data_IF_843343067268
#
_entry.id   IF_843343067268
#
_cell.length_a   1.000
_cell.length_b   1.000
_cell.length_c   1.000
_cell.angle_alpha   90.00
_cell.angle_beta   90.00
_cell.angle_gamma   90.00
#
_symmetry.space_group_name_H-M   'P 1'
#
loop_
_entity.id
_entity.type
_entity.pdbx_description
1 polymer ?
#
# COMPACT_ATOMS: atom_id res chain seq x y z
N UNK A 1 -42.15 57.46 59.24
CA UNK A 1 -42.94 59.28 59.09
C UNK A 1 -42.65 59.15 57.47
N UNK A 2 -43.65 59.96 56.56
CA UNK A 2 -43.75 60.51 55.66
C UNK A 2 -42.94 60.45 54.13
N UNK A 3 -43.21 60.18 53.33
CA UNK A 3 -44.66 60.36 52.12
C UNK A 3 -44.08 60.52 50.55
N UNK A 4 -44.77 59.87 50.11
CA UNK A 4 -44.83 59.79 48.43
C UNK A 4 -43.92 60.26 47.53
N UNK A 5 -43.87 59.85 45.99
CA UNK A 5 -43.79 60.00 45.04
C UNK A 5 -44.48 61.34 44.44
N UNK A 6 -43.56 61.40 43.38
CA UNK A 6 -44.23 61.64 41.79
C UNK A 6 -43.26 61.41 40.43
N UNK A 7 -43.77 60.81 39.83
CA UNK A 7 -44.21 60.94 38.43
C UNK A 7 -42.88 61.75 37.43
N UNK A 8 -42.70 61.30 36.29
CA UNK A 8 -43.51 59.95 35.45
C UNK A 8 -42.93 59.88 33.73
N UNK A 9 -43.85 58.99 33.73
CA UNK A 9 -44.34 58.53 32.18
C UNK A 9 -43.06 58.18 31.02
N UNK A 10 -43.31 57.99 29.66
CA UNK A 10 -44.30 56.63 29.40
C UNK A 10 -43.99 55.73 28.79
N UNK A 11 -44.49 54.67 28.06
CA UNK A 11 -44.51 53.94 27.45
C UNK A 11 -43.04 52.88 26.12
N UNK A 12 -42.87 51.73 26.59
CA UNK A 12 -43.19 50.83 25.13
C UNK A 12 -42.43 49.91 25.60
N UNK A 13 -43.32 48.77 23.92
CA UNK A 13 -43.15 47.06 23.90
C UNK A 13 -42.54 46.33 24.49
N UNK A 14 -42.63 45.02 25.08
CA UNK A 14 -42.10 43.71 24.36
C UNK A 14 -41.02 43.23 24.61
N UNK A 15 -40.52 42.08 25.02
CA UNK A 15 -39.33 41.48 24.27
C UNK A 15 -39.47 39.97 25.32
N UNK A 16 -40.24 38.85 25.62
CA UNK A 16 -39.76 37.98 26.28
C UNK A 16 -38.20 37.46 25.38
N UNK A 17 -37.37 37.27 26.00
CA UNK A 17 -36.07 36.94 25.70
C UNK A 17 -36.15 35.37 26.39
N UNK A 18 -36.49 34.58 24.90
CA UNK A 18 -35.73 32.99 25.02
C UNK A 18 -34.63 33.32 24.49
N UNK A 19 -33.69 32.59 25.94
CA UNK A 19 -32.47 32.24 25.46
C UNK A 19 -32.34 30.61 24.44
N UNK A 20 -32.12 30.84 23.15
CA UNK A 20 -31.71 29.94 22.27
C UNK A 20 -30.23 29.58 22.79
N UNK A 21 -30.16 28.33 23.26
CA UNK A 21 -28.45 27.87 23.93
C UNK A 21 -28.16 27.52 22.33
N UNK A 22 -27.34 28.06 21.51
CA UNK A 22 -26.43 27.35 20.23
C UNK A 22 -25.57 26.33 21.03
N UNK A 23 -25.55 25.25 20.88
CA UNK A 23 -24.58 24.37 21.42
C UNK A 23 -23.80 24.01 19.83
N UNK A 24 -22.81 24.90 19.95
CA UNK A 24 -21.72 24.75 18.89
C UNK A 24 -21.08 23.21 19.12
N UNK A 25 -21.71 22.21 19.27
CA UNK A 25 -21.16 20.43 18.80
C UNK A 25 -19.53 21.02 18.07
N UNK A 26 -18.48 20.98 17.78
CA UNK A 26 -17.65 20.67 16.98
C UNK A 26 -17.86 19.71 16.04
N UNK A 27 -18.32 20.08 14.66
CA UNK A 27 -18.52 18.73 13.64
C UNK A 27 -17.15 18.19 13.56
N UNK A 28 -16.52 16.96 13.66
CA UNK A 28 -15.44 16.32 13.01
C UNK A 28 -14.91 16.74 11.64
N UNK A 29 -14.04 17.83 11.06
CA UNK A 29 -13.98 17.76 9.68
C UNK A 29 -13.22 16.78 9.26
N UNK A 30 -14.14 15.87 8.58
CA UNK A 30 -13.41 14.34 7.97
C UNK A 30 -12.85 14.88 6.99
N UNK A 31 -11.75 15.52 6.94
CA UNK A 31 -11.49 16.22 5.72
C UNK A 31 -10.99 14.75 4.73
N UNK A 32 -12.01 14.86 3.94
CA UNK A 32 -11.99 14.18 3.03
C UNK A 32 -10.95 14.82 2.36
N UNK A 33 -9.61 14.48 2.16
CA UNK A 33 -8.31 14.68 1.20
C UNK A 33 -8.93 14.43 -0.28
N UNK A 34 -9.55 15.45 -1.01
CA UNK A 34 -9.76 15.71 -2.69
C UNK A 34 -8.31 15.45 -3.22
N UNK A 35 -7.86 13.72 -3.15
CA UNK A 35 -6.45 14.11 -2.88
C UNK A 35 -6.28 14.71 -4.85
N UNK A 36 -5.52 16.17 -4.91
CA UNK A 36 -4.99 16.74 -5.95
C UNK A 36 -4.51 15.62 -6.86
N UNK A 37 -4.59 15.69 -8.58
CA UNK A 37 -4.16 14.87 -9.73
C UNK A 37 -2.52 14.30 -8.88
N UNK A 38 -1.70 13.28 -9.14
CA UNK A 38 -0.28 13.09 -9.08
C UNK A 38 0.33 14.30 -10.18
N UNK A 39 1.26 14.63 -9.33
CA UNK A 39 2.64 15.78 -9.68
C UNK A 39 3.11 14.98 -11.13
N UNK A 40 4.38 15.63 -11.08
CA UNK A 40 5.61 15.02 -12.00
C UNK A 40 6.00 14.02 -12.15
N UNK A 41 6.50 14.07 -10.33
CA UNK A 41 6.90 13.19 -9.62
C UNK A 41 6.33 12.38 -8.57
N UNK A 42 6.79 11.27 -8.61
CA UNK A 42 6.15 10.53 -7.13
C UNK A 42 7.69 9.94 -6.07
N UNK A 43 8.12 10.52 -4.98
CA UNK A 43 9.03 9.85 -4.94
C UNK A 43 8.89 8.86 -3.34
N UNK A 44 9.76 8.35 -3.32
CA UNK A 44 9.65 7.43 -2.62
C UNK A 44 11.03 6.93 -1.91
N UNK A 45 10.48 6.80 -0.57
CA UNK A 45 11.87 6.73 0.85
C UNK A 45 11.51 5.49 1.33
N UNK A 46 12.60 4.46 1.84
CA UNK A 46 12.02 3.09 2.53
C UNK A 46 13.27 2.60 2.38
N UNK A 47 12.92 1.30 2.64
CA UNK A 47 13.98 0.26 2.73
C UNK A 47 14.07 -0.53 1.74
N UNK A 48 14.29 -2.16 1.64
CA UNK A 48 14.16 -3.19 0.78
C UNK A 48 12.82 -3.25 0.40
N UNK A 49 11.62 -3.08 1.25
CA UNK A 49 9.85 -3.39 1.00
C UNK A 49 9.66 -2.06 -0.01
N UNK A 50 10.60 -0.98 -0.08
CA UNK A 50 10.28 0.23 -0.86
C UNK A 50 11.16 -0.01 -2.22
N UNK A 51 12.62 -0.46 -1.91
CA UNK A 51 13.54 -0.99 -3.15
C UNK A 51 12.64 -1.64 -4.32
N UNK A 52 12.06 -3.11 -3.48
CA UNK A 52 10.76 -4.14 -4.35
C UNK A 52 11.68 -5.72 -4.40
N UNK A 53 12.59 -5.60 -3.11
CA UNK A 53 13.28 -6.53 -2.85
C UNK A 53 12.47 -7.91 -2.52
N UNK A 54 12.66 -9.01 -3.21
CA UNK A 54 11.49 -10.10 -2.87
C UNK A 54 12.23 -11.63 -2.48
N UNK A 55 13.07 -12.32 -3.54
CA UNK A 55 13.63 -13.46 -3.00
C UNK A 55 15.01 -12.99 -3.42
N UNK A 56 15.88 -13.89 -2.69
CA UNK A 56 17.68 -13.68 -3.19
C UNK A 56 18.00 -14.46 -4.93
N UNK A 57 18.50 -13.72 -5.88
CA UNK A 57 19.32 -14.23 -7.01
C UNK A 57 17.20 -13.38 -8.13
N UNK A 58 16.55 -12.52 -7.51
CA UNK A 58 15.68 -12.15 -8.23
C UNK A 58 15.98 -10.87 -8.42
N UNK A 59 16.46 -10.61 -9.90
CA UNK A 59 16.94 -9.02 -10.42
C UNK A 59 15.85 -8.13 -9.56
N UNK A 60 16.58 -6.98 -8.96
CA UNK A 60 15.74 -5.82 -8.39
C UNK A 60 15.78 -4.96 -8.90
N UNK A 61 14.77 -3.95 -9.61
CA UNK A 61 14.60 -2.61 -10.23
C UNK A 61 13.87 -1.50 -9.50
N UNK A 62 14.54 -0.67 -9.00
CA UNK A 62 13.99 0.89 -8.12
C UNK A 62 13.24 1.62 -8.94
N UNK A 63 13.76 1.70 -10.45
CA UNK A 63 13.78 2.56 -11.18
C UNK A 63 12.30 2.16 -12.32
N UNK A 64 12.04 0.96 -12.03
CA UNK A 64 10.67 0.31 -12.95
C UNK A 64 10.61 0.49 -14.32
N UNK A 65 11.83 0.54 -14.83
CA UNK A 65 12.06 0.70 -16.66
C UNK A 65 12.02 -0.33 -16.93
N UNK A 66 12.29 -1.41 -16.39
CA UNK A 66 12.09 -3.21 -16.54
C UNK A 66 11.27 -4.20 -16.15
N UNK A 67 11.10 -5.04 -17.24
CA UNK A 67 9.73 -5.75 -16.53
C UNK A 67 10.26 -7.30 -16.81
N UNK A 68 9.36 -8.14 -15.87
CA UNK A 68 8.46 -7.74 -14.71
C UNK A 68 9.09 -7.09 -13.71
N UNK A 69 8.58 -6.06 -12.66
CA UNK A 69 9.56 -5.27 -11.30
C UNK A 69 8.06 -5.73 -10.44
N UNK A 70 7.57 -5.90 -9.61
CA UNK A 70 6.64 -6.56 -8.32
C UNK A 70 6.50 -5.97 -7.46
N UNK A 71 7.81 -4.96 -7.15
CA UNK A 71 7.87 -3.75 -5.66
C UNK A 71 6.21 -2.75 -5.43
N UNK A 72 6.04 -2.47 -4.55
CA UNK A 72 5.02 -1.76 -4.29
C UNK A 72 5.03 -0.83 -4.78
N UNK A 73 5.99 -0.15 -4.80
CA UNK A 73 6.48 1.45 -5.71
C UNK A 73 6.48 1.36 -7.13
N UNK A 74 6.89 0.46 -7.65
CA UNK A 74 6.27 0.14 -9.29
C UNK A 74 5.41 -0.40 -9.58
N UNK A 75 4.23 -0.77 -8.86
CA UNK A 75 3.27 -0.93 -8.66
C UNK A 75 1.93 -0.03 -8.57
N UNK A 76 2.65 1.17 -7.60
CA UNK A 76 1.93 2.11 -7.58
C UNK A 76 2.30 3.82 -8.61
N UNK A 77 3.11 3.55 -9.01
CA UNK A 77 3.96 4.17 -9.94
C UNK A 77 3.24 4.06 -11.19
N UNK A 78 3.14 2.84 -11.42
CA UNK A 78 2.34 2.30 -12.58
C UNK A 78 0.87 2.71 -12.99
N UNK A 79 0.06 3.07 -11.63
CA UNK A 79 -1.34 2.84 -11.09
C UNK A 79 -1.40 4.48 -11.96
N UNK A 80 -0.52 5.36 -10.93
CA UNK A 80 -0.51 6.77 -11.25
C UNK A 80 -0.28 7.38 -12.72
N UNK A 81 0.40 6.40 -13.02
CA UNK A 81 0.82 7.03 -14.37
C UNK A 81 -0.74 6.81 -15.64
N UNK A 82 -1.61 6.07 -15.37
CA UNK A 82 -2.71 5.94 -15.67
C UNK A 82 -3.37 7.65 -15.44
N UNK A 83 -3.18 8.26 -14.65
CA UNK A 83 -3.90 9.41 -14.39
C UNK A 83 -2.75 10.89 -15.28
N UNK A 84 -1.61 10.45 -14.98
CA UNK A 84 -0.32 11.06 -15.18
C UNK A 84 0.77 10.39 -16.07
N UNK A 85 0.80 10.78 -17.34
CA UNK A 85 1.27 9.37 -18.33
C UNK A 85 2.53 9.93 -18.29
N UNK A 86 2.87 11.34 -18.31
CA UNK A 86 4.78 12.13 -17.57
C UNK A 86 5.29 11.26 -16.64
N UNK A 87 4.76 10.81 -15.47
CA UNK A 87 5.14 11.04 -14.04
C UNK A 87 6.57 10.71 -14.39
N UNK A 88 7.10 10.43 -13.58
CA UNK A 88 8.92 10.02 -13.10
C UNK A 88 8.74 9.78 -11.94
N UNK A 89 9.77 8.49 -11.73
CA UNK A 89 9.42 8.11 -10.44
C UNK A 89 10.99 8.28 -9.87
N UNK A 90 11.28 8.60 -8.52
CA UNK A 90 12.51 8.78 -7.84
C UNK A 90 12.17 8.00 -6.91
N UNK A 91 13.05 6.98 -6.37
CA UNK A 91 12.66 6.23 -5.49
C UNK A 91 14.63 6.05 -4.97
N UNK A 92 14.52 7.02 -3.57
CA UNK A 92 15.59 7.11 -2.66
C UNK A 92 15.46 5.81 -1.78
N UNK A 93 14.98 4.78 -1.72
CA UNK A 93 15.22 3.51 -1.10
C UNK A 93 16.18 3.07 -1.07
N UNK A 94 16.80 1.99 0.49
CA UNK A 94 17.72 1.29 -0.20
C UNK A 94 17.30 0.08 1.23
N UNK A 95 17.78 -0.91 0.63
CA UNK A 95 17.95 -2.38 1.18
C UNK A 95 18.27 -2.38 2.64
N UNK A 96 18.14 -2.79 3.94
CA UNK A 96 18.69 -2.88 5.15
C UNK A 96 18.52 -1.75 5.66
N UNK A 97 17.72 -0.22 5.14
CA UNK A 97 17.56 0.86 5.89
C UNK A 97 17.24 0.71 6.66
N UNK A 98 17.54 1.37 7.88
CA UNK A 98 16.90 1.90 9.13
C UNK A 98 16.29 3.60 9.25
N UNK A 99 15.62 3.48 10.30
CA UNK A 99 15.05 4.68 10.48
C UNK A 99 16.27 5.82 10.93
N UNK A 100 16.72 5.54 10.94
CA UNK A 100 18.29 6.05 11.65
C UNK A 100 19.17 6.73 10.37
N UNK A 101 19.03 5.46 9.49
CA UNK A 101 19.97 5.79 8.11
C UNK A 101 19.09 6.54 7.63
N UNK A 102 17.93 6.43 7.74
CA UNK A 102 17.76 7.64 6.31
C UNK A 102 17.62 8.74 6.40
N UNK A 103 18.03 9.15 8.04
CA UNK A 103 18.34 10.75 8.62
C UNK A 103 19.89 10.98 8.32
N UNK A 104 20.76 9.87 8.66
CA UNK A 104 22.15 10.34 8.87
C UNK A 104 23.08 9.42 7.62
N UNK A 105 22.30 9.03 7.09
CA UNK A 105 23.72 7.89 6.36
C UNK A 105 24.07 6.96 7.03
N UNK A 106 25.18 6.08 6.63
CA UNK A 106 25.83 5.05 7.27
C UNK A 106 27.24 5.25 6.98
N UNK A 107 27.87 5.47 7.71
CA UNK A 107 29.48 5.68 7.54
C UNK A 107 30.19 6.02 8.45
N UNK A 108 31.87 6.54 8.47
CA UNK A 108 32.62 7.01 9.37
C UNK A 108 31.95 8.23 10.21
N UNK A 109 32.10 8.33 11.38
CA UNK A 109 30.63 9.56 11.95
C UNK A 109 29.21 9.55 12.26
N UNK A 110 29.11 8.41 11.69
CA UNK A 110 27.43 8.01 11.37
C UNK A 110 26.91 7.72 13.21
N UNK A 111 25.80 8.33 13.65
CA UNK A 111 25.42 7.50 14.96
C UNK A 111 24.68 6.15 14.40
N UNK A 112 24.14 6.07 13.08
CA UNK A 112 23.85 4.41 12.98
C UNK A 112 24.56 3.47 13.09
N UNK A 113 23.90 2.33 13.23
CA UNK A 113 24.66 0.93 13.52
C UNK A 113 24.24 -0.02 12.24
N UNK A 114 25.28 -0.03 11.05
CA UNK A 114 24.33 -1.29 10.35
C UNK A 114 25.38 -2.33 10.52
N UNK A 115 24.83 -3.66 10.45
CA UNK A 115 25.48 -4.73 10.47
C UNK A 115 26.66 -5.71 9.28
N UNK A 116 26.23 -5.18 8.45
CA UNK A 116 27.11 -5.36 7.17
C UNK A 116 26.65 -4.01 6.24
N UNK A 117 27.66 -3.46 5.39
CA UNK A 117 27.64 -2.89 4.03
C UNK A 117 28.38 -1.60 4.47
N UNK A 118 29.11 -1.27 3.03
CA UNK A 118 29.56 -0.08 2.57
C UNK A 118 28.97 1.55 3.14
N UNK A 119 29.70 2.80 3.35
CA UNK A 119 28.80 3.90 3.69
C UNK A 119 27.66 4.31 2.89
N UNK A 120 26.96 4.61 2.77
CA UNK A 120 25.88 5.14 1.97
C UNK A 120 25.39 6.23 2.77
N UNK A 121 24.74 7.15 1.75
CA UNK A 121 24.00 8.64 1.54
C UNK A 121 23.16 8.50 2.27
N UNK A 122 23.08 9.45 3.67
CA UNK A 122 21.45 9.70 3.84
C UNK A 122 20.24 10.49 2.96
N UNK A 123 19.32 9.36 2.76
CA UNK A 123 18.55 9.71 1.67
C UNK A 123 17.55 11.03 1.95
N UNK A 124 17.23 11.48 3.19
CA UNK A 124 16.01 12.55 3.62
C UNK A 124 16.79 13.66 3.59
N UNK A 125 18.20 14.24 3.35
CA UNK A 125 18.63 15.69 2.82
C UNK A 125 18.55 15.68 1.06
N UNK A 126 18.59 14.37 0.68
CA UNK A 126 18.62 14.46 -1.06
C UNK A 126 16.97 13.93 -0.88
N UNK A 127 16.42 14.02 -0.48
CA UNK A 127 14.63 14.03 -0.61
C UNK A 127 13.78 15.26 -0.39
N UNK A 128 15.00 16.38 0.51
CA UNK A 128 14.33 17.67 0.91
C UNK A 128 15.17 18.60 -0.31
N UNK A 129 16.26 18.40 -0.53
CA UNK A 129 16.74 18.75 -1.57
C UNK A 129 16.03 18.83 -3.46
N UNK A 130 15.63 17.32 -3.52
CA UNK A 130 14.82 17.29 -4.16
C UNK A 130 13.60 17.81 -4.38
N UNK A 131 12.66 17.67 -3.74
CA UNK A 131 11.63 18.40 -3.27
C UNK A 131 11.52 20.16 -3.32
N UNK A 132 12.84 20.68 -3.15
CA UNK A 132 13.19 22.46 -2.94
C UNK A 132 13.05 22.41 -4.44
N UNK A 133 14.03 21.25 -4.71
CA UNK A 133 14.52 22.46 -6.34
C UNK A 133 12.91 22.14 -7.31
N UNK A 134 11.94 20.95 -7.20
CA UNK A 134 10.57 20.85 -7.67
C UNK A 134 9.36 20.79 -6.98
N UNK A 135 9.14 22.09 -6.45
CA UNK A 135 8.51 22.31 -5.78
C UNK A 135 7.20 22.53 -6.20
N UNK A 136 5.90 22.22 -5.53
CA UNK A 136 4.64 21.76 -6.26
C UNK A 136 4.50 20.92 -7.16
N UNK A 137 5.63 20.72 -7.61
CA UNK A 137 5.57 19.69 -8.58
C UNK A 137 5.81 17.58 -8.17
N UNK A 138 6.00 17.53 -7.19
CA UNK A 138 6.24 15.85 -6.37
C UNK A 138 5.31 16.07 -5.51
N UNK A 139 4.67 15.26 -5.63
CA UNK A 139 2.98 14.66 -5.56
C UNK A 139 2.80 12.89 -6.24
N UNK A 140 2.55 12.01 -5.69
CA UNK A 140 2.89 11.81 -3.74
C UNK A 140 4.05 11.62 -3.31
N UNK A 141 4.44 11.26 -2.26
CA UNK A 141 5.61 11.13 -1.09
C UNK A 141 5.09 9.27 -0.80
N UNK A 142 5.50 8.75 -0.99
CA UNK A 142 5.37 7.39 0.12
C UNK A 142 6.93 7.36 1.29
N UNK A 143 6.68 7.06 2.22
CA UNK A 143 7.63 6.16 3.35
C UNK A 143 7.22 4.76 4.08
N UNK A 144 8.20 4.00 3.54
CA UNK A 144 7.94 3.05 4.32
C UNK A 144 9.62 2.42 4.61
N UNK A 145 9.20 2.82 6.51
CA UNK A 145 11.12 2.72 6.86
C UNK A 145 10.01 2.25 8.27
N UNK A 146 11.29 1.33 8.90
CA UNK A 146 11.11 0.53 10.66
C UNK A 146 11.33 -0.32 10.67
N UNK A 147 11.32 -1.77 9.61
CA UNK A 147 11.12 -2.83 9.87
C UNK A 147 12.39 -3.23 10.47
N UNK A 148 13.53 -2.51 9.80
CA UNK A 148 15.18 -2.71 9.81
C UNK A 148 15.32 -2.09 11.27
N UNK A 149 14.70 -1.31 11.89
CA UNK A 149 14.63 -0.71 13.37
C UNK A 149 15.03 -2.24 14.06
N UNK A 150 13.76 -3.25 13.87
CA UNK A 150 14.42 -4.58 14.36
C UNK A 150 14.63 -5.49 14.59
N UNK A 151 15.17 -5.14 13.07
CA UNK A 151 16.31 -6.37 12.69
C UNK A 151 17.40 -6.65 13.64
N UNK A 152 18.07 -5.43 14.69
CA UNK A 152 19.29 -6.19 15.72
C UNK A 152 18.85 -6.84 16.80
N UNK A 153 17.18 -7.28 16.58
CA UNK A 153 16.72 -8.24 17.19
C UNK A 153 16.73 -9.46 17.27
N UNK A 154 16.35 -9.57 15.83
CA UNK A 154 15.86 -10.60 15.07
C UNK A 154 16.95 -12.04 15.68
N UNK A 155 18.34 -12.13 15.80
CA UNK A 155 18.79 -13.10 15.90
C UNK A 155 18.34 -13.51 17.68
N UNK A 156 18.03 -13.17 18.18
CA UNK A 156 17.92 -13.53 19.91
C UNK A 156 16.53 -13.47 19.99
N UNK A 157 15.59 -13.21 19.29
CA UNK A 157 14.09 -13.52 19.47
C UNK A 157 13.83 -15.10 19.25
N UNK A 158 14.21 -15.81 18.82
CA UNK A 158 14.13 -17.30 18.36
C UNK A 158 14.73 -17.57 19.49
N UNK A 159 15.69 -17.26 20.40
CA UNK A 159 16.07 -17.97 21.79
C UNK A 159 15.72 -17.44 22.87
N UNK A 160 15.83 -16.36 22.44
CA UNK A 160 15.31 -15.27 24.00
C UNK A 160 13.98 -14.68 23.92
N UNK A 161 12.89 -15.29 23.48
CA UNK A 161 11.64 -14.33 22.63
C UNK A 161 11.23 -12.97 24.62
N UNK A 162 11.76 -13.24 25.51
CA UNK A 162 11.30 -12.56 26.66
C UNK A 162 11.86 -11.15 26.96
N UNK A 163 13.70 -11.85 26.43
CA UNK A 163 14.85 -10.98 26.92
C UNK A 163 14.50 -9.74 25.51
N UNK A 164 14.02 -10.34 24.52
CA UNK A 164 13.84 -9.84 22.90
C UNK A 164 12.69 -8.62 23.68
N UNK A 165 11.56 -9.05 23.36
CA UNK A 165 10.33 -8.17 24.32
C UNK A 165 10.92 -7.19 25.49
N UNK A 166 11.18 -7.39 26.11
CA UNK A 166 12.23 -6.57 27.20
C UNK A 166 12.43 -5.50 26.26
N UNK A 167 13.44 -5.32 25.05
CA UNK A 167 14.51 -4.17 24.08
C UNK A 167 13.22 -3.45 23.35
N UNK A 168 12.13 -3.60 23.09
CA UNK A 168 11.26 -3.06 22.53
C UNK A 168 11.03 -1.04 22.53
N UNK A 169 10.88 -1.62 23.85
CA UNK A 169 10.99 0.10 24.05
C UNK A 169 11.58 1.19 23.68
N UNK A 170 13.02 0.99 23.60
CA UNK A 170 14.27 1.64 23.54
C UNK A 170 14.09 1.69 21.45
N UNK A 171 14.17 0.53 21.01
CA UNK A 171 13.70 0.54 19.77
C UNK A 171 12.67 1.71 19.47
N UNK A 172 11.28 1.59 19.99
CA UNK A 172 10.51 2.45 19.66
C UNK A 172 10.61 3.84 19.94
N UNK A 173 11.32 3.94 21.31
CA UNK A 173 11.48 5.50 21.14
C UNK A 173 12.96 5.99 20.27
N UNK A 174 13.37 5.15 19.77
CA UNK A 174 14.46 6.02 18.84
C UNK A 174 13.70 6.05 17.51
N UNK A 175 12.82 5.01 17.17
CA UNK A 175 12.18 4.86 16.23
C UNK A 175 11.11 5.56 15.40
N UNK A 176 10.00 6.35 16.78
CA UNK A 176 9.28 7.38 16.68
C UNK A 176 10.05 8.81 16.89
N UNK A 177 11.08 9.01 17.61
CA UNK A 177 12.06 10.18 17.15
C UNK A 177 12.67 10.67 15.91
N UNK A 178 13.23 9.50 15.21
CA UNK A 178 13.55 8.97 13.73
C UNK A 178 12.48 9.36 12.89
N UNK A 179 11.49 9.06 12.95
CA UNK A 179 10.20 9.02 11.86
C UNK A 179 9.10 10.67 12.10
N UNK A 180 9.38 11.23 13.52
CA UNK A 180 9.30 12.26 13.75
C UNK A 180 9.59 13.21 13.15
N UNK A 181 10.97 13.47 13.21
CA UNK A 181 12.15 14.39 12.58
C UNK A 181 11.65 13.80 11.00
N UNK A 182 11.30 12.54 10.06
CA UNK A 182 11.65 12.64 9.22
C UNK A 182 10.23 13.12 8.58
N UNK A 183 9.15 13.14 9.15
CA UNK A 183 7.99 13.31 8.42
C UNK A 183 8.11 14.92 8.50
N UNK A 184 8.63 15.36 10.15
CA UNK A 184 8.98 17.32 10.30
C UNK A 184 9.20 17.76 8.88
N UNK A 185 10.61 17.21 8.49
CA UNK A 185 11.13 17.79 7.31
C UNK A 185 10.74 17.54 6.04
N UNK A 186 10.36 16.42 6.00
CA UNK A 186 9.58 16.18 4.82
C UNK A 186 7.93 16.88 4.44
N UNK A 187 7.50 17.10 5.13
CA UNK A 187 6.44 17.82 5.32
C UNK A 187 6.63 19.60 5.22
N UNK A 188 7.59 20.00 5.90
CA UNK A 188 8.00 21.52 5.71
C UNK A 188 8.77 21.91 4.44
N UNK A 189 9.64 20.54 3.65
CA UNK A 189 9.92 20.75 2.16
C UNK A 189 8.78 21.14 1.20
N UNK A 190 7.70 19.78 1.62
CA UNK A 190 6.96 19.64 0.65
C UNK A 190 5.30 20.54 0.67
N UNK A 191 5.16 21.14 1.59
CA UNK A 191 3.82 21.71 2.31
C UNK A 191 2.92 21.52 2.30
N UNK A 192 1.59 21.97 2.86
CA UNK A 192 0.52 21.23 2.88
C UNK A 192 -0.36 20.08 2.19
N UNK A 193 -0.26 20.29 0.66
CA UNK A 193 -1.23 19.61 -0.20
C UNK A 193 -0.52 18.58 -0.95
N UNK A 194 0.98 18.36 -0.62
CA UNK A 194 1.66 16.97 -1.39
C UNK A 194 1.05 16.05 -0.19
N UNK A 195 0.67 14.93 -0.77
CA UNK A 195 0.03 14.12 -0.21
C UNK A 195 1.81 13.02 0.27
N UNK A 196 2.29 12.96 1.12
CA UNK A 196 2.75 11.96 2.20
C UNK A 196 1.78 10.65 2.87
N UNK A 197 2.31 9.45 2.55
CA UNK A 197 1.67 8.50 2.83
C UNK A 197 2.61 7.51 3.39
N UNK A 198 2.01 7.55 4.98
CA UNK A 198 3.00 6.82 5.64
C UNK A 198 2.53 5.38 5.74
N UNK A 199 3.50 4.01 5.58
CA UNK A 199 2.77 2.82 5.32
C UNK A 199 3.89 2.27 6.46
N UNK A 200 2.46 1.32 7.19
CA UNK A 200 3.05 0.37 8.29
C UNK A 200 3.20 -0.90 7.77
N UNK A 201 4.02 -1.49 9.06
CA UNK A 201 4.86 -3.09 8.53
C UNK A 201 3.63 -4.25 9.00
N UNK A 202 3.55 -5.08 8.08
CA UNK A 202 2.90 -6.31 8.48
C UNK A 202 4.11 -7.12 8.98
N UNK A 203 3.28 -8.09 9.97
CA UNK A 203 3.79 -9.17 10.57
C UNK A 203 4.22 -10.45 9.40
N UNK A 204 5.26 -10.83 9.23
CA UNK A 204 5.69 -12.04 7.98
C UNK A 204 5.45 -13.23 8.68
N UNK A 205 4.95 -13.33 10.11
CA UNK A 205 5.08 -14.83 10.61
C UNK A 205 3.17 -14.85 10.70
N UNK A 206 2.45 -13.84 10.58
CA UNK A 206 1.31 -13.74 10.82
C UNK A 206 0.14 -15.20 9.84
N UNK A 207 -0.59 -15.71 10.91
CA UNK A 207 -1.01 -17.20 10.07
C UNK A 207 -0.63 -18.25 10.57
N UNK A 208 1.25 -18.45 11.09
CA UNK A 208 2.03 -19.15 11.89
C UNK A 208 1.78 -19.66 12.82
N UNK A 209 1.49 -21.07 13.93
CA UNK A 209 1.51 -21.21 15.23
C UNK A 209 3.24 -21.43 15.32
N UNK A 210 3.12 -21.97 16.85
CA UNK A 210 4.46 -22.84 17.34
C UNK A 210 3.60 -24.20 17.39
N UNK A 211 4.41 -25.22 16.60
CA UNK A 211 5.03 -25.47 15.84
C UNK A 211 4.89 -25.27 14.49
N UNK A 212 5.96 -24.63 13.50
CA UNK A 212 7.37 -25.22 13.45
C UNK A 212 8.10 -24.08 13.99
N UNK A 213 7.55 -22.38 14.07
CA UNK A 213 8.29 -21.70 14.65
C UNK A 213 8.84 -21.79 16.84
N UNK A 214 9.88 -21.30 17.08
CA UNK A 214 10.11 -20.99 18.15
C UNK A 214 9.03 -20.67 19.41
N UNK A 215 8.94 -21.18 20.12
CA UNK A 215 7.52 -21.08 21.53
C UNK A 215 7.83 -19.33 22.02
N UNK A 216 6.97 -18.83 21.95
CA UNK A 216 6.79 -17.17 22.39
C UNK A 216 7.70 -16.25 20.79
N UNK A 217 7.71 -16.71 20.23
CA UNK A 217 8.55 -15.63 18.72
C UNK A 217 6.99 -15.47 18.21
N UNK A 218 5.90 -15.99 17.68
CA UNK A 218 4.44 -15.20 16.95
C UNK A 218 3.89 -14.25 17.64
N UNK A 219 4.20 -14.10 19.41
CA UNK A 219 3.65 -13.59 19.95
C UNK A 219 4.54 -12.39 19.99
N UNK A 220 6.20 -12.45 20.51
CA UNK A 220 6.56 -11.26 20.41
C UNK A 220 6.79 -10.22 18.45
N UNK A 221 7.18 -11.01 17.67
CA UNK A 221 6.92 -10.64 16.49
C UNK A 221 5.69 -9.51 16.44
N UNK A 222 4.33 -10.23 16.87
CA UNK A 222 3.26 -9.77 16.78
C UNK A 222 3.00 -8.43 17.57
N UNK A 223 3.78 -7.74 18.94
CA UNK A 223 3.56 -7.33 19.73
C UNK A 223 4.90 -6.32 19.22
N UNK A 224 6.13 -6.48 18.63
CA UNK A 224 6.74 -5.75 17.93
C UNK A 224 6.14 -5.10 17.05
N UNK A 225 5.37 -5.47 15.65
CA UNK A 225 4.96 -5.21 14.66
C UNK A 225 3.92 -3.86 14.88
N UNK A 226 2.81 -4.48 16.31
CA UNK A 226 1.58 -3.62 17.15
C UNK A 226 2.06 -2.35 17.30
N UNK A 227 3.78 -2.55 18.32
CA UNK A 227 3.99 -1.24 18.94
C UNK A 227 4.13 -0.12 17.75
N UNK A 228 5.12 -1.01 17.17
CA UNK A 228 5.79 -0.28 15.64
C UNK A 228 4.71 0.78 15.36
N UNK A 229 3.48 -0.30 14.50
CA UNK A 229 2.35 0.47 14.12
C UNK A 229 1.61 1.39 14.48
N UNK A 230 1.23 1.10 15.37
CA UNK A 230 1.35 2.46 16.25
C UNK A 230 1.28 4.39 16.31
N UNK A 231 3.00 3.73 16.54
CA UNK A 231 3.80 5.03 16.32
C UNK A 231 3.89 5.50 14.78
N UNK A 232 3.84 4.64 13.59
CA UNK A 232 3.83 4.91 12.76
C UNK A 232 2.59 5.75 12.29
N UNK A 233 1.44 4.85 13.03
CA UNK A 233 0.27 5.75 13.10
C UNK A 233 -0.36 6.74 13.84
N UNK A 234 0.40 7.56 14.66
CA UNK A 234 0.40 8.25 15.44
C UNK A 234 1.37 9.56 14.53
N UNK A 235 2.45 9.50 14.54
CA UNK A 235 3.19 10.00 13.50
C UNK A 235 2.50 10.75 12.14
N UNK A 236 1.97 9.64 11.43
CA UNK A 236 1.39 10.08 10.06
C UNK A 236 0.27 11.30 10.60
N UNK A 237 -0.30 10.69 11.49
CA UNK A 237 -1.38 11.63 12.13
C UNK A 237 -0.78 12.94 12.27
N UNK A 238 0.01 12.91 12.78
CA UNK A 238 0.73 14.23 13.53
C UNK A 238 0.85 15.19 12.40
N UNK A 239 1.55 15.00 11.00
CA UNK A 239 2.17 15.49 10.32
C UNK A 239 1.04 15.65 8.83
N UNK A 240 -0.21 15.19 9.57
CA UNK A 240 -1.67 15.25 8.31
C UNK A 240 -0.99 14.73 6.81
N UNK A 241 -0.34 13.12 6.88
CA UNK A 241 -0.14 12.17 5.83
C UNK A 241 -1.21 10.98 6.40
N UNK A 242 -1.38 10.82 4.98
CA UNK A 242 -2.19 9.50 4.81
C UNK A 242 -1.44 8.32 5.50
N UNK A 243 -1.79 7.42 6.23
CA UNK A 243 -1.34 6.19 6.73
C UNK A 243 -2.25 5.55 5.97
N UNK A 244 -1.30 4.49 5.20
CA UNK A 244 -1.93 3.01 4.73
C UNK A 244 -1.29 1.91 5.79
N UNK A 245 -2.47 1.45 6.15
CA UNK A 245 -3.14 -0.22 6.71
C UNK A 245 -2.09 -1.51 5.75
N UNK A 246 -1.21 -1.54 5.27
CA UNK A 246 -0.93 -2.62 4.87
C UNK A 246 -0.84 -4.28 5.92
N UNK A 247 -0.24 -3.86 7.40
CA UNK A 247 -0.83 -4.39 8.11
C UNK A 247 -1.91 -5.68 8.08
N UNK A 248 -3.28 -4.60 8.12
CA UNK A 248 -4.60 -5.11 8.29
C UNK A 248 -4.90 -5.86 6.89
N UNK A 249 -4.81 -5.53 5.77
CA UNK A 249 -4.35 -6.46 4.16
C UNK A 249 -3.60 -7.55 4.66
N UNK A 250 -2.21 -7.86 4.84
CA UNK A 250 -1.63 -8.87 4.78
C UNK A 250 -2.79 -10.18 6.15
N UNK A 251 -2.50 -9.41 7.28
CA UNK A 251 -3.45 -10.07 8.19
C UNK A 251 -5.36 -10.61 7.41
N UNK A 252 -5.81 -10.10 6.61
CA UNK A 252 -7.32 -10.45 6.12
C UNK A 252 -6.79 -11.09 4.89
N UNK A 253 -5.72 -12.04 4.62
CA UNK A 253 -5.40 -12.48 3.48
C UNK A 253 -5.88 -14.08 4.48
N UNK A 254 -6.76 -14.54 3.15
CA UNK A 254 -6.64 -16.15 3.79
C UNK A 254 -5.34 -17.05 3.77
N UNK A 255 -5.11 -17.46 5.20
CA UNK A 255 -4.16 -18.36 5.33
C UNK A 255 -3.35 -17.09 5.84
N UNK A 256 -3.36 -15.87 6.33
CA UNK A 256 -2.52 -15.03 7.23
C UNK A 256 -1.49 -14.13 6.49
N UNK A 257 -1.20 -13.48 6.91
CA UNK A 257 0.26 -12.47 6.36
C UNK A 257 1.60 -13.46 5.58
N UNK A 258 1.78 -14.53 6.25
CA UNK A 258 2.63 -15.76 5.71
C UNK A 258 3.07 -16.17 4.68
N UNK A 259 1.40 -16.64 4.09
CA UNK A 259 1.22 -17.04 2.69
C UNK A 259 1.79 -15.64 2.04
N UNK A 260 2.03 -14.46 2.08
CA UNK A 260 2.06 -13.30 1.34
C UNK A 260 3.56 -13.16 0.99
N UNK A 261 4.40 -14.02 2.22
CA UNK A 261 5.95 -13.77 2.00
C UNK A 261 6.98 -14.87 1.28
N UNK A 262 8.02 -15.41 1.64
CA UNK A 262 8.86 -16.43 1.37
C UNK A 262 9.15 -16.54 2.94
N UNK A 263 8.21 -16.84 3.61
CA UNK A 263 8.37 -17.54 5.09
C UNK A 263 8.06 -18.76 5.28
N UNK A 264 7.05 -19.74 4.37
CA UNK A 264 6.66 -20.70 4.15
C UNK A 264 7.94 -21.70 3.48
N UNK A 265 8.60 -21.56 2.77
CA UNK A 265 9.17 -21.92 1.92
C UNK A 265 10.24 -22.06 2.71
N UNK A 266 10.99 -20.96 3.11
CA UNK A 266 12.13 -21.00 3.89
C UNK A 266 12.16 -21.88 5.19
N UNK A 267 10.76 -22.08 5.66
CA UNK A 267 10.48 -22.98 6.82
C UNK A 267 10.76 -24.65 6.19
N UNK A 268 10.17 -24.53 5.18
CA UNK A 268 10.26 -25.73 4.54
C UNK A 268 11.59 -26.35 3.92
N UNK A 269 12.61 -25.40 3.62
CA UNK A 269 13.81 -26.20 4.30
C UNK A 269 14.72 -26.25 5.05
N UNK A 270 14.18 -26.12 6.51
CA UNK A 270 14.57 -26.66 7.18
C UNK A 270 15.36 -25.80 8.61
N UNK A 271 15.91 -24.09 7.91
CA UNK A 271 16.78 -23.12 8.52
C UNK A 271 15.84 -22.32 8.74
N UNK A 272 15.46 -22.73 10.30
CA UNK A 272 14.34 -20.77 10.30
C UNK A 272 15.13 -19.85 11.29
N UNK A 273 16.73 -20.17 10.87
CA UNK A 273 17.35 -18.52 10.79
C UNK A 273 17.82 -17.97 9.40
N UNK A 274 17.42 -18.45 8.52
CA UNK A 274 16.79 -17.84 7.04
C UNK A 274 15.51 -17.50 6.53
N UNK A 275 15.19 -17.20 7.12
CA UNK A 275 13.62 -16.92 7.35
C UNK A 275 13.71 -15.80 6.24
N UNK A 276 13.36 -16.03 4.74
CA UNK A 276 12.69 -15.06 4.20
C UNK A 276 11.49 -14.09 4.15
N UNK A 277 11.67 -13.12 5.30
CA UNK A 277 10.21 -12.09 5.80
C UNK A 277 9.79 -11.58 4.31
N UNK A 278 10.56 -11.38 3.23
CA UNK A 278 10.00 -10.43 1.92
C UNK A 278 8.92 -10.94 1.59
N UNK A 279 8.20 -10.15 0.63
CA UNK A 279 7.00 -9.95 0.07
C UNK A 279 6.70 -11.24 -1.32
N UNK A 280 6.21 -11.46 -1.61
CA UNK A 280 5.62 -12.15 -2.92
C UNK A 280 5.61 -11.16 -3.92
N UNK A 281 5.56 -11.67 -5.24
CA UNK A 281 4.96 -10.81 -6.02
C UNK A 281 3.52 -10.61 -5.69
N UNK A 282 2.57 -11.66 -5.12
CA UNK A 282 1.34 -11.02 -4.67
C UNK A 282 1.14 -10.78 -3.31
N UNK A 283 2.44 -10.90 -2.73
CA UNK A 283 2.31 -10.19 -1.63
C UNK A 283 2.46 -8.20 -2.08
N UNK A 284 3.57 -8.23 -2.64
CA UNK A 284 3.52 -6.92 -3.44
C UNK A 284 2.09 -5.99 -3.40
N UNK A 285 0.97 -6.88 -4.42
CA UNK A 285 0.28 -6.92 -4.91
C UNK A 285 -0.84 -6.64 -3.72
N UNK A 286 -0.96 -6.97 -2.55
CA UNK A 286 -1.54 -6.72 -1.74
C UNK A 286 -1.23 -5.16 -0.88
N UNK A 287 -0.02 -5.44 -0.74
CA UNK A 287 0.69 -4.19 -0.19
C UNK A 287 0.76 -3.04 -1.03
N UNK A 288 0.65 -2.95 -2.23
CA UNK A 288 0.34 -1.94 -3.22
C UNK A 288 -1.13 -1.47 -3.15
N UNK A 289 -2.16 -2.56 -3.40
CA UNK A 289 -3.60 -1.65 -2.57
C UNK A 289 -4.02 -1.24 -1.63
N UNK A 290 -3.45 -1.79 -0.34
CA UNK A 290 -3.85 -0.61 0.57
C UNK A 290 -2.73 0.67 0.58
N UNK A 291 -1.48 1.01 -0.19
CA UNK A 291 -1.37 1.90 -0.69
C UNK A 291 -2.22 2.89 -1.46
N UNK A 292 -2.50 2.64 -2.65
CA UNK A 292 -3.60 2.95 -3.31
C UNK A 292 -5.29 3.66 -2.97
N UNK A 293 -5.12 3.01 -1.95
CA UNK A 293 -6.54 2.59 -0.84
C UNK A 293 -6.21 4.00 -0.52
N UNK A 294 -5.50 4.18 0.44
CA UNK A 294 -4.96 5.08 1.17
C UNK A 294 -4.52 6.54 0.55
N UNK A 295 -4.21 6.76 -0.38
CA UNK A 295 -3.51 7.72 -1.62
C UNK A 295 -4.65 8.47 -1.27
N UNK A 296 -5.64 7.85 -1.60
CA UNK A 296 -6.74 8.77 -2.29
C UNK A 296 -6.43 8.90 -3.90
N UNK A 297 -5.84 8.57 -4.85
CA UNK A 297 -6.28 9.35 -6.53
C UNK A 297 -6.73 8.14 -7.13
N UNK A 298 -7.23 8.29 -7.57
CA UNK A 298 -8.22 7.69 -8.30
C UNK A 298 -8.38 7.79 -9.41
N UNK A 299 -7.98 6.21 -10.35
CA UNK A 299 -7.70 6.03 -11.08
C UNK A 299 -9.00 5.24 -11.67
N UNK A 300 -9.80 5.29 -13.21
CA UNK A 300 -10.85 4.88 -13.39
C UNK A 300 -10.71 3.39 -14.22
N UNK A 301 -11.16 2.51 -13.80
CA UNK A 301 -10.85 1.44 -14.11
C UNK A 301 -11.34 1.12 -15.42
N UNK A 302 -10.86 0.68 -16.90
CA UNK A 302 -10.64 0.70 -18.21
C UNK A 302 -10.51 -1.11 -18.58
N UNK A 303 -11.79 -2.02 -19.13
CA UNK A 303 -11.40 -3.09 -19.90
C UNK A 303 -11.87 -2.96 -21.34
N UNK A 304 -10.66 -3.64 -21.84
CA UNK A 304 -11.27 -3.97 -23.84
C UNK A 304 -11.53 -5.89 -23.33
N UNK A 305 -11.91 -5.87 -24.31
CA UNK A 305 -11.99 -7.44 -24.76
C UNK A 305 -11.81 -8.01 -26.59
N UNK A 306 -10.71 -8.67 -26.56
CA UNK A 306 -10.75 -9.44 -28.02
C UNK A 306 -11.04 -10.86 -28.12
N UNK A 307 -11.92 -11.47 -29.20
CA UNK A 307 -12.04 -13.01 -29.53
C UNK A 307 -11.38 -13.37 -31.02
N UNK A 308 -10.46 -14.08 -30.45
CA UNK A 308 -10.08 -14.14 -31.76
C UNK A 308 -9.39 -15.97 -31.70
N UNK A 309 -10.15 -16.90 -32.87
CA UNK A 309 -11.29 -16.23 -34.29
C UNK A 309 -12.68 -16.19 -33.53
N UNK A 310 -13.06 -15.18 -33.63
CA UNK A 310 -14.76 -15.07 -33.63
C UNK A 310 -15.57 -16.10 -34.04
N UNK A 311 -14.94 -17.25 -34.66
CA UNK A 311 -15.53 -18.17 -35.41
C UNK A 311 -14.67 -19.48 -35.50
N UNK A 312 -14.84 -20.27 -34.41
CA UNK A 312 -13.85 -21.95 -34.02
C UNK A 312 -14.85 -22.91 -34.33
N UNK A 313 -13.96 -23.86 -34.38
CA UNK A 313 -14.19 -24.92 -34.78
C UNK A 313 -14.64 -26.14 -33.49
N UNK A 314 -15.92 -26.78 -33.61
CA UNK A 314 -15.91 -27.36 -32.54
C UNK A 314 -14.53 -28.41 -32.02
N UNK A 315 -14.48 -28.60 -30.70
CA UNK A 315 -13.49 -29.31 -30.31
C UNK A 315 -12.16 -28.57 -30.14
N UNK A 316 -12.13 -27.05 -30.84
CA UNK A 316 -11.01 -25.89 -31.29
C UNK A 316 -10.92 -25.09 -29.70
N UNK A 317 -9.28 -24.79 -29.76
CA UNK A 317 -9.17 -23.66 -29.11
C UNK A 317 -9.70 -22.06 -29.72
N UNK A 318 -9.89 -21.05 -28.63
CA UNK A 318 -9.41 -20.12 -29.27
C UNK A 318 -9.23 -18.81 -28.34
N UNK A 319 -8.94 -17.65 -28.18
CA UNK A 319 -8.44 -16.74 -27.13
C UNK A 319 -8.80 -15.82 -26.89
N UNK A 320 -9.43 -15.46 -25.80
CA UNK A 320 -10.15 -14.23 -25.40
C UNK A 320 -9.10 -12.97 -25.25
N UNK A 321 -8.65 -11.86 -25.18
CA UNK A 321 -7.41 -11.00 -25.05
C UNK A 321 -8.14 -10.23 -24.83
N UNK A 322 -7.23 -8.68 -23.82
CA UNK A 322 -7.56 -7.33 -23.87
C UNK A 322 -6.46 -6.63 -23.15
N UNK A 323 -6.92 -5.60 -22.75
CA UNK A 323 -5.98 -4.86 -21.74
C UNK A 323 -7.13 -4.12 -20.83
N UNK A 324 -6.39 -4.31 -19.67
CA UNK A 324 -7.04 -3.83 -18.19
C UNK A 324 -6.24 -2.84 -17.30
N UNK A 325 -6.64 -2.55 -16.50
CA UNK A 325 -5.45 -2.29 -15.12
C UNK A 325 -4.52 -3.35 -15.14
N UNK A 326 -3.06 -2.99 -14.79
CA UNK A 326 -1.96 -3.69 -14.70
C UNK A 326 -2.15 -4.40 -13.40
N UNK A 327 -1.75 -5.87 -13.50
CA UNK A 327 -2.42 -6.72 -12.49
C UNK A 327 -3.79 -6.40 -11.34
N UNK A 328 -4.79 -6.22 -12.42
CA UNK A 328 -5.73 -6.82 -12.12
C UNK A 328 -6.31 -8.27 -12.15
N UNK A 329 -7.01 -8.73 -11.52
CA UNK A 329 -7.91 -10.02 -11.35
C UNK A 329 -8.80 -9.94 -12.96
N UNK A 330 -8.87 -11.09 -13.74
CA UNK A 330 -9.49 -10.98 -14.51
C UNK A 330 -10.72 -12.05 -14.68
N UNK A 331 -12.14 -11.59 -14.90
CA UNK A 331 -13.13 -13.03 -14.69
C UNK A 331 -13.61 -13.08 -16.08
N UNK A 332 -13.49 -14.43 -17.07
CA UNK A 332 -14.37 -14.22 -17.90
C UNK A 332 -15.55 -15.05 -17.39
N UNK A 333 -16.43 -14.59 -17.95
CA UNK A 333 -17.96 -15.24 -18.32
C UNK A 333 -18.28 -15.89 -19.61
N UNK A 334 -18.72 -17.02 -20.02
CA UNK A 334 -18.32 -17.41 -21.14
C UNK A 334 -19.92 -18.11 -20.90
N UNK A 335 -21.07 -18.13 -22.15
CA UNK A 335 -22.21 -18.99 -22.10
C UNK A 335 -21.76 -19.77 -23.38
N UNK A 336 -21.38 -20.66 -23.46
CA UNK A 336 -21.29 -21.53 -25.05
C UNK A 336 -22.86 -21.31 -25.52
N UNK A 337 -22.71 -21.97 -26.83
CA UNK A 337 -24.25 -22.85 -27.51
C UNK A 337 -25.14 -23.81 -26.52
N UNK A 338 -24.32 -24.26 -25.46
CA UNK A 338 -25.21 -25.50 -25.12
C UNK A 338 -25.94 -24.14 -23.91
N UNK A 339 -25.84 -23.02 -23.80
CA UNK A 339 -26.14 -22.33 -22.57
C UNK A 339 -25.56 -22.29 -21.00
N UNK A 340 -24.86 -23.29 -20.84
CA UNK A 340 -24.25 -23.52 -19.44
C UNK A 340 -23.11 -22.67 -19.04
N UNK A 341 -23.46 -21.63 -18.82
CA UNK A 341 -22.59 -20.59 -18.17
C UNK A 341 -21.05 -21.16 -17.44
N UNK A 342 -19.89 -20.52 -18.04
CA UNK A 342 -18.70 -21.32 -17.33
C UNK A 342 -18.09 -20.07 -16.65
N UNK A 343 -17.16 -20.02 -15.87
CA UNK A 343 -16.35 -18.68 -15.13
C UNK A 343 -14.71 -19.24 -15.18
N UNK A 344 -14.21 -18.54 -15.63
CA UNK A 344 -12.41 -18.80 -15.80
C UNK A 344 -11.46 -17.71 -15.63
N UNK A 345 -11.23 -17.54 -14.44
CA UNK A 345 -10.08 -16.70 -13.79
C UNK A 345 -8.57 -16.73 -14.76
N UNK A 346 -8.41 -15.44 -14.91
CA UNK A 346 -6.83 -15.12 -15.27
C UNK A 346 -6.13 -14.03 -14.54
N UNK A 347 -4.80 -14.17 -14.86
CA UNK A 347 -4.29 -12.92 -14.59
C UNK A 347 -3.74 -11.83 -15.21
N UNK A 348 -3.75 -10.57 -15.14
CA UNK A 348 -3.20 -9.40 -15.94
C UNK A 348 -1.99 -9.06 -15.96
N UNK A 349 -0.97 -9.43 -16.90
CA UNK A 349 0.12 -9.16 -16.81
C UNK A 349 0.74 -7.69 -16.46
N UNK A 350 1.75 -7.20 -16.19
CA UNK A 350 2.77 -6.16 -15.72
C UNK A 350 2.09 -4.64 -16.52
N UNK A 351 2.20 -5.07 -18.35
CA UNK A 351 1.62 -4.02 -19.06
C UNK A 351 0.35 -3.73 -19.42
N UNK A 352 -0.66 -4.49 -18.21
CA UNK A 352 -2.63 -4.67 -18.53
C UNK A 352 -2.87 -5.78 -19.09
N UNK A 353 -2.37 -6.11 -20.11
CA UNK A 353 -3.04 -7.23 -20.99
C UNK A 353 -2.83 -8.54 -20.41
N UNK A 354 -4.14 -9.30 -20.74
CA UNK A 354 -4.38 -10.59 -20.61
C UNK A 354 -4.96 -11.28 -21.71
N UNK A 355 -4.59 -12.76 -21.73
CA UNK A 355 -4.70 -13.68 -22.61
C UNK A 355 -5.38 -14.65 -21.86
N UNK A 356 -7.15 -15.37 -22.04
CA UNK A 356 -7.42 -16.33 -21.59
C UNK A 356 -7.07 -17.36 -22.85
N UNK A 357 -7.00 -18.93 -22.47
CA UNK A 357 -6.95 -19.94 -23.71
C UNK A 357 -8.37 -20.58 -23.12
N UNK A 358 -9.55 -20.80 -24.49
CA UNK A 358 -10.87 -21.22 -24.09
C UNK A 358 -10.93 -22.31 -24.81
N UNK A 359 -11.42 -23.65 -24.92
CA UNK A 359 -12.25 -24.62 -25.45
C UNK A 359 -13.67 -24.10 -25.76
N UNK A 360 -13.87 -24.81 -27.34
CA UNK A 360 -15.17 -24.49 -27.83
C UNK A 360 -15.85 -25.78 -27.57
N UNK A 361 -17.00 -25.83 -27.40
CA UNK A 361 -17.62 -27.25 -27.08
C UNK A 361 -17.97 -28.23 -28.78
N UNK A 362 -18.58 -29.13 -28.32
CA UNK A 362 -19.25 -29.96 -29.70
C UNK A 362 -20.32 -29.49 -30.51
N UNK A 363 -21.18 -28.57 -29.69
CA UNK A 363 -22.73 -28.24 -29.95
C UNK A 363 -22.05 -26.98 -30.85
N UNK A 364 -22.52 -27.17 -32.15
CA UNK A 364 -22.51 -25.79 -33.02
C UNK A 364 -23.33 -24.56 -32.65
N UNK A 365 -23.37 -22.92 -33.20
CA UNK A 365 -23.80 -22.18 -32.48
C UNK A 365 -23.40 -20.87 -32.04
N UNK A 366 -24.38 -20.47 -31.62
CA UNK A 366 -23.71 -18.96 -30.94
C UNK A 366 -23.35 -18.77 -29.76
N UNK A 367 -22.46 -18.16 -28.98
CA UNK A 367 -22.13 -18.05 -27.67
C UNK A 367 -21.80 -16.85 -27.26
N UNK A 368 -21.36 -16.81 -26.09
CA UNK A 368 -21.43 -14.59 -25.27
C UNK A 368 -20.12 -15.08 -24.46
N UNK A 369 -19.22 -14.13 -24.45
CA UNK A 369 -18.47 -14.29 -23.69
C UNK A 369 -18.51 -12.46 -22.73
N UNK A 370 -18.10 -12.61 -21.53
CA UNK A 370 -17.47 -10.93 -20.85
C UNK A 370 -16.70 -10.77 -20.06
N UNK A 371 -15.85 -10.11 -19.33
CA UNK A 371 -14.49 -10.68 -18.81
C UNK A 371 -15.03 -9.15 -17.75
N UNK A 372 -15.08 -9.47 -16.66
CA UNK A 372 -14.71 -8.44 -15.81
C UNK A 372 -13.44 -8.24 -15.00
N UNK A 373 -12.90 -7.37 -14.97
CA UNK A 373 -11.51 -6.98 -13.81
C UNK A 373 -11.88 -6.49 -12.83
N UNK A 374 -11.11 -6.65 -11.70
CA UNK A 374 -10.90 -6.04 -10.39
C UNK A 374 -9.57 -5.54 -10.14
N UNK A 375 -9.46 -4.51 -10.35
CA UNK A 375 -7.81 -3.76 -9.85
C UNK A 375 -7.40 -3.62 -8.84
N UNK A 376 -6.28 -3.35 -8.38
CA UNK A 376 -5.90 -3.12 -7.17
C UNK A 376 -6.19 -2.44 -6.21
N UNK A 377 -7.36 -1.54 -6.58
CA UNK A 377 -7.95 -0.43 -5.89
C UNK A 377 -9.54 -1.64 -5.33
N UNK A 378 -9.43 -2.75 -5.55
CA UNK A 378 -10.30 -3.66 -5.60
C UNK A 378 -11.94 -2.97 -6.17
N UNK A 379 -11.64 -2.34 -7.25
CA UNK A 379 -12.89 -1.39 -8.15
C UNK A 379 -12.78 -2.65 -9.28
N UNK A 380 -14.02 -2.98 -9.39
CA UNK A 380 -14.46 -3.94 -10.58
C UNK A 380 -14.87 -3.20 -11.58
N UNK A 381 -14.88 -3.59 -12.98
CA UNK A 381 -15.23 -3.17 -14.27
C UNK A 381 -15.63 -4.22 -15.17
N UNK A 382 -16.69 -4.28 -16.26
CA UNK A 382 -16.72 -5.48 -17.39
C UNK A 382 -17.05 -4.78 -18.64
N UNK A 383 -16.60 -5.40 -19.32
CA UNK A 383 -16.36 -5.37 -20.83
C UNK A 383 -18.24 -5.52 -20.81
N UNK A 384 -18.30 -4.88 -22.43
CA UNK A 384 -19.42 -5.71 -23.26
C UNK A 384 -19.69 -7.34 -23.65
N UNK A 385 -20.87 -7.67 -23.84
CA UNK A 385 -20.87 -9.21 -24.18
C UNK A 385 -20.22 -8.91 -25.44
N UNK A 386 -19.63 -9.80 -25.97
CA UNK A 386 -19.24 -10.47 -27.37
C UNK A 386 -19.63 -11.57 -27.73
N UNK A 387 -19.63 -11.67 -28.86
CA UNK A 387 -20.77 -12.68 -29.58
C UNK A 387 -19.32 -13.87 -30.29
N UNK A 388 -19.38 -15.03 -30.22
CA UNK A 388 -18.89 -15.83 -30.88
C UNK A 388 -19.55 -17.03 -31.44
N UNK A 389 -18.98 -17.85 -32.57
CA UNK A 389 -19.54 -18.67 -33.48
C UNK A 389 -18.52 -20.43 -33.02
N UNK A 390 -19.48 -21.03 -33.16
CA UNK A 390 -18.95 -22.72 -33.31
C UNK A 390 -19.62 -22.94 -34.04
N UNK A 391 -18.36 -23.63 -35.16
CA UNK A 391 -18.63 -24.31 -36.28
C UNK A 391 -18.69 -25.96 -36.22
#
# INVERSE_FOLDING_TARGET
MQVLTPRGTSALFAGLLAFVGLSIAPRPVSGAHNSAAPGKYYLALGDSLAYGVTAEGVPVDPTCTTQPSYGYVCLFFRYLKQQQPALSLVNLSHPLEDSCEVLNGYGPGSPCTRPLDAPIAAPLPEAVAFIQAHQGEVNPITVNIGGDDLLPLLPNAAVDPLGTAAKLPKVFSSFGKNLDSLLAQLRAAAGPSTSIIVINQYNPLGGISSPPLPSGLPQVATSAIAGMNNIVKSEAAKYSAAYADVASAFDAWPGGASVLTFVPPTLASGDPTKLNILPTADGYRVYAGAVIKASGFMVNPSISLKISPKTVRTGKKFHISGKTSAYATVTLKLTPPSGKLRSLAGAVADDGTYALRVSAQKRSGTGHARVCAMDLANQRVCSGTMTYHVR
#
